data_IF_424663223268
#
_entry.id   IF_424663223268
#
_cell.length_a   1.000
_cell.length_b   1.000
_cell.length_c   1.000
_cell.angle_alpha   90.00
_cell.angle_beta   90.00
_cell.angle_gamma   90.00
#
_symmetry.space_group_name_H-M   'P 1'
#
loop_
_entity.id
_entity.type
_entity.pdbx_description
1 polymer ?
#
# COMPACT_ATOMS: atom_id res chain seq x y z
N UNK A 1 -24.08 -19.68 -44.23
CA UNK A 1 -24.07 -19.14 -42.58
C UNK A 1 -22.99 -18.55 -42.03
N UNK A 2 -22.91 -17.93 -40.86
CA UNK A 2 -21.82 -17.53 -39.97
C UNK A 2 -20.76 -18.37 -39.31
N UNK A 3 -20.31 -18.61 -39.84
CA UNK A 3 -19.03 -19.49 -38.87
C UNK A 3 -18.43 -19.00 -37.71
N UNK A 4 -18.08 -18.28 -37.70
CA UNK A 4 -17.52 -17.41 -36.98
C UNK A 4 -18.68 -17.45 -35.30
N UNK A 5 -20.12 -17.20 -35.63
CA UNK A 5 -20.62 -17.11 -34.52
C UNK A 5 -20.67 -18.54 -33.76
N UNK A 6 -20.42 -20.02 -34.31
CA UNK A 6 -20.21 -20.97 -33.31
C UNK A 6 -18.69 -21.31 -33.51
N UNK A 7 -18.08 -21.08 -33.57
CA UNK A 7 -16.62 -21.32 -33.65
C UNK A 7 -16.35 -20.34 -32.07
N UNK A 8 -16.98 -19.47 -32.31
CA UNK A 8 -16.58 -18.52 -30.60
C UNK A 8 -17.33 -19.15 -29.72
N UNK A 9 -18.91 -19.96 -30.08
CA UNK A 9 -19.35 -20.54 -28.64
C UNK A 9 -18.66 -22.02 -28.34
N UNK A 10 -18.06 -22.61 -29.64
CA UNK A 10 -17.62 -23.69 -29.39
C UNK A 10 -16.31 -23.93 -27.71
N UNK A 11 -15.42 -22.27 -27.99
CA UNK A 11 -14.22 -22.20 -26.99
C UNK A 11 -14.51 -21.41 -26.13
N UNK A 12 -15.78 -21.27 -25.83
CA UNK A 12 -15.87 -20.43 -24.75
C UNK A 12 -16.48 -21.15 -23.44
N UNK A 13 -15.59 -20.81 -22.42
CA UNK A 13 -15.48 -21.02 -21.14
C UNK A 13 -16.72 -21.25 -20.17
N UNK A 14 -17.62 -20.24 -20.82
CA UNK A 14 -18.37 -20.29 -20.25
C UNK A 14 -19.88 -21.63 -20.57
N UNK A 15 -20.78 -21.87 -19.61
CA UNK A 15 -21.55 -22.76 -19.74
C UNK A 15 -22.66 -22.08 -20.91
N UNK A 16 -22.98 -22.62 -22.34
CA UNK A 16 -23.80 -22.32 -23.30
C UNK A 16 -25.16 -22.25 -22.28
N UNK A 17 -26.40 -21.05 -22.94
CA UNK A 17 -27.87 -21.90 -22.98
C UNK A 17 -28.11 -22.63 -23.60
N UNK A 18 -29.27 -23.85 -22.99
CA UNK A 18 -29.74 -24.75 -23.50
C UNK A 18 -30.12 -24.52 -25.20
N UNK A 19 -30.99 -23.27 -24.86
CA UNK A 19 -31.37 -23.28 -26.74
C UNK A 19 -29.66 -22.90 -27.69
N UNK A 20 -28.76 -22.70 -27.01
CA UNK A 20 -27.69 -21.89 -27.70
C UNK A 20 -26.78 -23.24 -28.20
N UNK A 21 -26.77 -24.28 -27.31
CA UNK A 21 -26.29 -25.29 -27.28
C UNK A 21 -27.11 -26.56 -28.41
N UNK A 22 -27.93 -26.46 -28.42
CA UNK A 22 -28.98 -26.98 -29.49
C UNK A 22 -28.90 -26.62 -31.11
N UNK A 23 -28.74 -25.27 -31.22
CA UNK A 23 -28.49 -24.56 -31.85
C UNK A 23 -27.05 -24.97 -32.37
N UNK A 24 -25.80 -24.83 -31.63
CA UNK A 24 -24.93 -25.31 -31.61
C UNK A 24 -24.31 -27.11 -32.23
N UNK A 25 -25.19 -27.99 -31.58
CA UNK A 25 -24.99 -29.06 -32.24
C UNK A 25 -25.61 -29.25 -33.19
N UNK A 26 -27.32 -28.86 -34.03
CA UNK A 26 -27.42 -28.29 -35.43
C UNK A 26 -26.32 -28.07 -36.11
N UNK A 27 -25.84 -26.85 -35.85
CA UNK A 27 -24.76 -27.03 -36.90
C UNK A 27 -23.45 -27.43 -37.45
N UNK A 28 -23.03 -28.03 -35.93
CA UNK A 28 -22.00 -29.21 -36.57
C UNK A 28 -22.73 -30.32 -37.07
N UNK A 29 -23.49 -30.59 -37.00
CA UNK A 29 -23.95 -31.86 -37.79
C UNK A 29 -23.91 -31.67 -39.42
N UNK A 30 -24.52 -30.75 -39.47
CA UNK A 30 -24.77 -29.82 -40.65
C UNK A 30 -23.35 -29.50 -41.48
N UNK A 31 -22.04 -28.91 -40.50
CA UNK A 31 -20.79 -28.12 -40.84
C UNK A 31 -19.96 -28.88 -40.62
N UNK A 32 -19.25 -29.94 -41.54
CA UNK A 32 -17.74 -30.34 -41.80
C UNK A 32 -16.80 -29.56 -41.30
N UNK A 33 -16.60 -28.33 -41.50
CA UNK A 33 -15.34 -27.65 -40.53
C UNK A 33 -15.92 -27.84 -39.10
N UNK A 34 -16.79 -26.80 -38.55
CA UNK A 34 -17.31 -27.35 -37.22
C UNK A 34 -17.28 -28.45 -36.79
N UNK A 35 -17.53 -29.29 -37.62
CA UNK A 35 -17.52 -31.16 -36.72
C UNK A 35 -16.04 -31.58 -36.40
N UNK A 36 -15.04 -31.03 -37.91
CA UNK A 36 -13.39 -30.68 -37.36
C UNK A 36 -12.92 -30.10 -36.49
N UNK A 37 -13.42 -28.92 -36.21
CA UNK A 37 -12.57 -27.89 -35.00
C UNK A 37 -13.11 -28.30 -33.51
N UNK A 38 -14.27 -29.01 -33.80
CA UNK A 38 -14.78 -29.78 -32.65
C UNK A 38 -13.95 -31.29 -31.88
N UNK A 39 -13.90 -31.45 -33.08
CA UNK A 39 -13.13 -32.94 -32.77
C UNK A 39 -11.63 -32.66 -32.27
N UNK A 40 -10.86 -32.11 -33.17
CA UNK A 40 -9.44 -31.32 -32.50
C UNK A 40 -9.37 -30.57 -31.43
N UNK A 41 -10.48 -29.45 -31.18
CA UNK A 41 -11.14 -28.90 -29.93
C UNK A 41 -10.61 -29.98 -28.65
N UNK A 42 -11.63 -31.06 -28.64
CA UNK A 42 -11.73 -32.17 -27.47
C UNK A 42 -10.35 -33.03 -27.19
N UNK A 43 -9.79 -33.49 -28.47
CA UNK A 43 -8.10 -33.88 -28.39
C UNK A 43 -7.32 -33.20 -27.55
N UNK A 44 -7.13 -31.23 -27.98
CA UNK A 44 -6.53 -30.97 -27.34
C UNK A 44 -6.88 -31.06 -25.49
N UNK A 45 -7.98 -30.64 -25.81
CA UNK A 45 -8.31 -30.21 -24.36
C UNK A 45 -8.01 -31.77 -23.11
N UNK A 46 -8.49 -33.01 -24.15
CA UNK A 46 -7.96 -33.70 -23.43
C UNK A 46 -6.27 -33.74 -23.10
N UNK A 47 -5.34 -33.86 -24.18
CA UNK A 47 -4.30 -33.77 -24.22
C UNK A 47 -3.57 -32.85 -22.82
N UNK A 48 -4.31 -31.71 -22.97
CA UNK A 48 -4.04 -30.79 -21.66
C UNK A 48 -4.58 -30.96 -20.21
N UNK A 49 -5.16 -31.89 -20.08
CA UNK A 49 -6.28 -32.29 -18.91
C UNK A 49 -4.94 -33.89 -18.20
N UNK A 50 -4.81 -34.17 -19.27
CA UNK A 50 -3.42 -35.56 -19.23
C UNK A 50 -2.16 -35.08 -18.65
N UNK A 51 -2.33 -34.18 -19.09
CA UNK A 51 -0.72 -33.46 -19.24
C UNK A 51 -0.40 -33.49 -17.43
N UNK A 52 0.91 -34.27 -17.26
CA UNK A 52 1.19 -34.13 -15.36
C UNK A 52 1.45 -32.68 -15.27
N UNK A 53 1.65 -32.46 -14.78
CA UNK A 53 1.44 -31.18 -13.94
C UNK A 53 3.13 -30.56 -13.79
N UNK A 54 3.69 -30.32 -13.96
CA UNK A 54 5.24 -29.96 -13.54
C UNK A 54 5.14 -29.63 -12.17
N UNK A 55 5.72 -30.52 -11.61
CA UNK A 55 6.42 -30.52 -10.20
C UNK A 55 7.38 -29.38 -9.57
N UNK A 56 7.14 -29.12 -8.41
CA UNK A 56 8.93 -28.20 -8.34
C UNK A 56 10.36 -29.04 -8.64
N UNK A 57 11.08 -28.92 -8.60
CA UNK A 57 11.91 -29.84 -7.87
C UNK A 57 12.39 -29.03 -6.74
N UNK A 58 12.90 -30.59 -6.45
CA UNK A 58 13.13 -30.87 -4.72
C UNK A 58 13.84 -29.38 -4.25
N UNK A 59 13.85 -29.15 -2.70
CA UNK A 59 14.06 -28.44 -2.14
C UNK A 59 13.75 -26.99 -2.40
N UNK A 60 12.85 -26.19 -3.62
CA UNK A 60 12.01 -25.30 -4.25
C UNK A 60 11.73 -24.54 -3.21
N UNK A 61 11.10 -25.30 -1.71
CA UNK A 61 10.44 -24.38 -1.08
C UNK A 61 11.74 -23.79 -0.13
N UNK A 62 12.73 -24.49 0.11
CA UNK A 62 13.78 -24.12 0.92
C UNK A 62 14.48 -23.06 -0.10
N UNK A 63 14.83 -23.23 -1.29
CA UNK A 63 15.34 -22.35 -1.86
C UNK A 63 14.73 -20.60 -2.10
N UNK A 64 13.48 -20.85 -1.69
CA UNK A 64 12.51 -19.37 -2.19
C UNK A 64 12.54 -19.09 -0.86
N UNK A 65 12.39 -19.81 0.66
CA UNK A 65 12.20 -19.25 1.68
C UNK A 65 14.20 -18.50 2.14
N UNK A 66 15.19 -19.16 1.74
CA UNK A 66 16.21 -18.55 1.55
C UNK A 66 16.29 -16.87 1.07
N UNK A 67 15.95 -17.58 -0.13
CA UNK A 67 15.96 -15.84 -1.10
C UNK A 67 15.13 -14.62 -0.25
N UNK A 68 13.76 -15.46 0.15
CA UNK A 68 12.98 -14.41 0.41
C UNK A 68 13.30 -13.30 2.02
N UNK A 69 14.15 -14.68 2.61
CA UNK A 69 15.28 -14.03 4.23
C UNK A 69 16.10 -12.97 3.75
N UNK A 70 17.01 -13.29 2.88
CA UNK A 70 17.49 -12.30 2.10
C UNK A 70 17.63 -11.22 1.67
N UNK A 71 16.47 -11.20 0.73
CA UNK A 71 15.85 -9.98 0.50
C UNK A 71 15.26 -9.08 1.14
N UNK A 72 14.60 -9.58 1.86
CA UNK A 72 13.84 -8.79 3.44
C UNK A 72 14.97 -8.21 4.27
N UNK A 73 16.00 -9.10 4.79
CA UNK A 73 16.77 -8.49 5.85
C UNK A 73 17.69 -6.85 4.78
N UNK A 74 17.26 -7.61 3.74
CA UNK A 74 18.40 -6.28 2.77
C UNK A 74 17.56 -5.09 2.78
N UNK A 75 16.04 -5.65 2.33
CA UNK A 75 15.43 -4.47 2.23
C UNK A 75 14.71 -3.79 3.80
N UNK A 76 15.00 -4.34 4.82
CA UNK A 76 15.08 -3.83 6.47
C UNK A 76 16.44 -2.92 6.50
N UNK A 77 17.48 -3.28 6.28
CA UNK A 77 18.43 -2.30 6.18
C UNK A 77 18.55 -0.99 5.55
N UNK A 78 18.23 -1.02 4.45
CA UNK A 78 18.00 -0.16 3.27
C UNK A 78 17.21 0.74 4.13
N UNK A 79 15.83 0.73 4.42
CA UNK A 79 15.29 1.47 5.15
C UNK A 79 15.08 2.04 6.47
N UNK A 80 15.83 1.12 6.94
CA UNK A 80 16.64 0.92 8.33
C UNK A 80 17.39 2.86 8.43
N UNK A 81 18.30 2.18 7.10
CA UNK A 81 19.37 3.65 7.09
C UNK A 81 18.33 4.89 6.12
N UNK A 82 17.93 4.60 5.40
CA UNK A 82 17.17 5.66 4.84
C UNK A 82 15.98 6.35 6.00
N UNK A 83 15.77 5.82 6.79
CA UNK A 83 15.20 6.38 7.96
C UNK A 83 16.18 7.45 8.72
N UNK A 84 17.09 6.80 9.23
CA UNK A 84 18.45 7.23 9.81
C UNK A 84 18.78 8.41 9.34
N UNK A 85 19.39 8.14 7.88
CA UNK A 85 19.57 9.81 7.48
C UNK A 85 18.91 10.58 7.47
N UNK A 86 17.70 10.78 7.13
CA UNK A 86 16.56 11.21 7.16
C UNK A 86 16.20 12.33 8.65
N UNK A 87 16.23 11.21 9.53
CA UNK A 87 16.13 11.66 11.12
C UNK A 87 17.62 12.09 11.37
N UNK A 88 18.59 11.94 11.14
CA UNK A 88 19.93 12.93 11.31
C UNK A 88 19.50 14.06 10.12
N UNK A 89 19.41 14.29 9.12
CA UNK A 89 19.33 15.05 8.02
C UNK A 89 18.70 16.13 8.95
N UNK A 90 16.80 15.96 9.37
CA UNK A 90 16.45 16.85 9.94
C UNK A 90 16.67 17.34 11.10
N UNK A 91 17.54 16.18 12.09
CA UNK A 91 18.07 17.29 13.46
C UNK A 91 19.31 17.92 13.10
N UNK A 92 20.09 17.57 12.13
CA UNK A 92 21.25 18.63 11.89
C UNK A 92 20.23 19.83 11.18
N UNK A 93 19.46 19.60 10.26
CA UNK A 93 19.05 21.33 10.19
C UNK A 93 18.02 22.38 11.56
N UNK A 94 17.70 21.15 11.84
CA UNK A 94 16.86 21.63 13.28
C UNK A 94 18.06 22.41 13.93
N UNK A 95 19.44 21.71 14.17
CA UNK A 95 20.54 21.86 15.46
C UNK A 95 21.38 22.98 14.48
N UNK A 96 21.36 23.16 13.30
CA UNK A 96 21.98 24.13 12.69
C UNK A 96 21.86 25.21 12.99
N UNK A 97 20.64 26.07 13.34
CA UNK A 97 20.91 27.34 13.53
C UNK A 97 21.15 27.32 15.05
N UNK A 98 21.08 26.83 15.96
CA UNK A 98 21.79 26.85 17.31
C UNK A 98 23.00 26.61 17.08
N UNK A 99 23.23 25.98 16.34
CA UNK A 99 25.29 26.15 16.29
C UNK A 99 25.54 27.13 15.72
N UNK A 100 24.90 27.92 14.41
CA UNK A 100 25.83 28.68 14.35
C UNK A 100 25.10 30.42 15.17
N UNK A 101 24.07 30.51 16.14
CA UNK A 101 24.07 31.36 17.35
C UNK A 101 25.32 30.83 18.23
N UNK A 102 25.95 29.73 18.65
CA UNK A 102 27.00 29.36 19.26
C UNK A 102 28.13 30.10 18.49
N UNK A 103 28.32 29.49 18.06
CA UNK A 103 29.75 29.66 16.75
C UNK A 103 30.18 31.08 16.22
N UNK A 104 28.82 32.26 16.28
CA UNK A 104 29.22 33.38 15.57
C UNK A 104 29.98 33.74 16.98
N UNK A 105 31.69 34.06 16.28
CA UNK A 105 32.39 35.20 17.55
C UNK A 105 31.73 36.36 17.40
N UNK A 106 31.43 37.02 16.31
CA UNK A 106 31.02 38.49 16.03
C UNK A 106 29.83 39.10 16.51
N UNK A 107 28.84 38.29 17.32
CA UNK A 107 28.03 38.95 18.32
C UNK A 107 28.26 39.23 19.77
N UNK A 108 27.90 40.49 20.12
CA UNK A 108 27.88 39.97 22.00
C UNK A 108 27.01 39.26 22.05
N UNK A 109 26.95 38.66 23.63
CA UNK A 109 26.09 37.68 23.90
C UNK A 109 24.45 38.05 24.09
N UNK A 110 24.61 39.39 24.70
CA UNK A 110 23.28 40.16 24.92
C UNK A 110 22.37 40.45 23.37
N UNK A 111 22.67 40.36 21.89
CA UNK A 111 22.25 40.73 21.03
C UNK A 111 21.72 39.03 20.56
N UNK A 112 22.63 38.29 20.60
CA UNK A 112 21.99 36.74 20.74
C UNK A 112 20.63 36.00 21.77
N UNK A 113 20.68 36.81 22.95
CA UNK A 113 19.95 36.90 23.93
C UNK A 113 18.65 37.09 23.03
N UNK A 114 18.48 38.54 23.19
CA UNK A 114 17.77 39.56 22.13
C UNK A 114 16.91 38.88 20.71
N UNK A 115 17.73 38.17 20.08
CA UNK A 115 17.63 37.79 19.03
C UNK A 115 17.01 36.38 19.32
N UNK A 116 16.88 35.41 19.79
CA UNK A 116 16.53 34.15 20.75
C UNK A 116 15.04 34.42 21.21
N UNK A 117 14.97 35.78 21.93
CA UNK A 117 13.94 35.73 22.82
C UNK A 117 12.66 36.38 21.96
N UNK A 118 13.38 37.54 20.82
CA UNK A 118 12.60 37.65 19.66
C UNK A 118 11.80 36.46 18.88
N UNK A 119 12.97 35.43 18.69
CA UNK A 119 12.23 34.20 17.89
C UNK A 119 11.64 33.57 18.55
N UNK A 120 11.69 33.74 20.01
CA UNK A 120 10.59 33.23 20.92
C UNK A 120 9.39 33.51 20.71
N UNK A 121 9.23 34.70 20.75
CA UNK A 121 8.17 35.69 20.65
C UNK A 121 7.31 35.73 19.46
N UNK A 122 8.00 35.03 18.44
CA UNK A 122 7.59 34.78 17.24
C UNK A 122 6.70 33.76 17.46
N UNK A 123 7.00 33.39 18.32
CA UNK A 123 6.33 31.78 18.29
C UNK A 123 4.59 31.91 19.05
N UNK A 124 4.54 32.68 19.42
CA UNK A 124 3.60 33.71 20.38
C UNK A 124 2.43 33.44 19.24
N UNK A 125 2.21 34.36 18.22
CA UNK A 125 1.14 34.71 17.18
C UNK A 125 1.23 33.56 16.40
N UNK A 126 2.32 32.61 15.92
CA UNK A 126 1.91 31.29 15.30
C UNK A 126 0.89 30.44 16.08
N UNK A 127 0.85 30.37 17.77
CA UNK A 127 0.47 29.77 18.70
C UNK A 127 -1.08 29.88 18.70
N UNK A 128 -1.24 30.94 18.77
CA UNK A 128 -2.50 32.20 18.72
C UNK A 128 -3.27 32.12 17.59
N UNK A 129 -2.41 32.00 16.28
CA UNK A 129 -3.38 31.65 14.94
C UNK A 129 -3.49 30.26 14.80
N UNK A 130 -2.70 29.29 15.24
CA UNK A 130 -3.37 28.04 15.13
C UNK A 130 -4.38 27.87 16.12
N UNK A 131 -4.44 28.32 17.68
CA UNK A 131 -5.38 28.05 18.39
C UNK A 131 -6.49 28.51 18.04
N UNK A 132 -6.46 30.05 17.37
CA UNK A 132 -7.57 30.69 17.00
C UNK A 132 -8.79 30.17 15.59
N UNK A 133 -7.91 29.37 14.82
CA UNK A 133 -7.89 28.67 13.21
C UNK A 133 -8.67 27.39 14.03
N UNK A 134 -7.81 26.74 14.94
CA UNK A 134 -8.64 25.78 15.09
C UNK A 134 -9.94 25.96 16.08
N UNK A 135 -10.14 26.53 16.76
CA UNK A 135 -11.23 27.09 17.80
C UNK A 135 -12.16 27.60 16.92
N UNK A 136 -11.85 28.68 15.91
CA UNK A 136 -12.96 28.53 14.89
C UNK A 136 -13.24 27.74 14.12
N UNK A 137 -12.72 26.97 13.54
CA UNK A 137 -12.87 25.35 12.64
C UNK A 137 -13.81 24.87 13.17
N UNK A 138 -13.13 24.51 14.52
CA UNK A 138 -13.82 23.61 16.15
C UNK A 138 -15.08 24.16 16.34
N UNK A 139 -15.38 25.46 16.28
CA UNK A 139 -16.49 26.03 16.63
C UNK A 139 -17.87 25.89 15.40
N UNK A 140 -17.10 26.21 13.97
CA UNK A 140 -17.75 26.31 12.87
C UNK A 140 -18.27 24.86 12.82
N UNK A 141 -17.64 24.11 13.38
CA UNK A 141 -17.82 22.45 13.01
C UNK A 141 -18.89 21.79 13.92
N UNK A 142 -19.03 22.26 15.36
CA UNK A 142 -19.80 21.94 16.58
C UNK A 142 -20.99 22.56 16.24
N UNK A 143 -21.32 23.66 15.41
CA UNK A 143 -22.54 24.14 15.28
C UNK A 143 -23.22 23.30 13.94
N UNK A 144 -22.10 22.86 13.16
CA UNK A 144 -22.70 21.82 12.26
C UNK A 144 -23.17 20.28 12.49
N UNK A 145 -22.39 20.03 14.05
CA UNK A 145 -22.31 18.41 13.85
C UNK A 145 -22.73 18.66 15.52
N UNK A 146 -23.79 17.63 15.80
CA UNK A 146 -23.99 17.13 17.15
C UNK A 146 -22.69 17.09 17.91
N UNK A 147 -22.93 17.31 19.16
CA UNK A 147 -21.62 16.75 20.29
C UNK A 147 -21.40 15.71 20.50
N UNK A 148 -22.61 14.64 20.31
CA UNK A 148 -22.37 13.15 20.26
C UNK A 148 -20.90 12.36 18.87
N UNK A 149 -21.41 13.06 17.69
CA UNK A 149 -20.87 12.74 16.48
C UNK A 149 -19.35 13.11 16.72
N UNK A 150 -19.30 14.38 17.21
CA UNK A 150 -17.52 14.90 17.97
C UNK A 150 -16.84 14.44 19.06
N UNK A 151 -17.63 13.80 19.74
CA UNK A 151 -16.90 12.78 20.65
C UNK A 151 -16.54 11.57 20.06
N UNK A 152 -17.70 10.99 19.24
CA UNK A 152 -17.16 9.76 18.55
C UNK A 152 -16.27 9.82 17.65
N UNK A 153 -15.83 10.86 16.64
CA UNK A 153 -14.78 11.30 15.54
C UNK A 153 -13.16 10.74 16.58
N UNK A 154 -13.73 11.94 17.56
CA UNK A 154 -12.17 12.66 18.45
C UNK A 154 -11.82 10.98 18.95
N UNK A 155 -12.91 9.64 19.91
CA UNK A 155 -12.19 8.37 20.24
C UNK A 155 -12.02 7.77 19.00
N UNK A 156 -12.56 7.68 17.61
CA UNK A 156 -12.18 7.31 16.52
C UNK A 156 -10.61 7.55 15.98
N UNK A 157 -10.80 8.91 15.88
CA UNK A 157 -8.87 9.21 15.85
C UNK A 157 -7.85 8.42 16.76
N UNK A 158 -8.16 8.84 17.87
CA UNK A 158 -7.36 8.44 19.09
C UNK A 158 -7.58 6.74 18.84
N UNK A 159 -8.28 5.94 18.60
CA UNK A 159 -7.91 4.63 18.58
C UNK A 159 -7.69 4.74 17.17
N UNK A 160 -7.63 4.74 16.36
CA UNK A 160 -6.61 4.82 14.61
C UNK A 160 -5.07 5.22 15.27
N UNK A 161 -4.71 6.47 16.08
CA UNK A 161 -3.55 6.70 16.66
C UNK A 161 -2.77 5.65 17.15
N UNK A 162 -3.64 4.92 18.59
CA UNK A 162 -3.54 3.92 19.27
C UNK A 162 -3.04 3.14 18.34
N UNK A 163 -3.80 2.49 17.01
CA UNK A 163 -3.30 0.90 16.20
C UNK A 163 -2.63 1.34 15.42
N UNK A 164 -2.01 2.48 15.31
CA UNK A 164 -0.73 3.06 13.93
C UNK A 164 0.20 2.94 15.21
N UNK A 165 0.59 3.29 16.16
CA UNK A 165 1.62 3.28 17.21
C UNK A 165 2.33 1.92 17.47
N UNK A 166 0.67 0.86 17.18
CA UNK A 166 1.08 -0.34 18.01
C UNK A 166 1.45 -1.03 16.66
N UNK A 167 1.09 -0.60 15.38
CA UNK A 167 1.81 -1.37 14.82
C UNK A 167 2.75 -0.79 14.18
N UNK A 168 3.58 0.44 13.97
CA UNK A 168 4.68 0.66 13.75
C UNK A 168 5.56 -0.09 15.15
N UNK A 169 5.28 -0.26 16.00
CA UNK A 169 5.87 -0.87 16.96
C UNK A 169 5.98 -2.10 16.62
N UNK A 170 5.29 -3.18 16.46
CA UNK A 170 4.92 -4.66 16.05
C UNK A 170 5.78 -4.90 14.30
N UNK A 171 6.25 -3.75 13.57
CA UNK A 171 6.67 -4.22 12.17
C UNK A 171 8.31 -3.01 12.38
N UNK A 172 8.56 -2.25 13.20
CA UNK A 172 10.05 -2.05 13.40
C UNK A 172 10.69 -2.66 14.21
N UNK A 173 9.99 -3.20 15.18
CA UNK A 173 11.03 -4.08 16.40
C UNK A 173 10.39 -5.75 16.53
N UNK A 174 9.13 -5.70 15.72
CA UNK A 174 8.54 -7.58 15.66
C UNK A 174 9.09 -8.45 15.02
N UNK A 175 10.19 -8.29 14.50
CA UNK A 175 11.40 -9.49 13.52
C UNK A 175 11.89 -9.83 13.81
N UNK A 176 13.04 -10.01 15.05
CA UNK A 176 14.20 -10.49 15.46
C UNK A 176 13.24 -11.77 16.29
N UNK A 177 12.74 -12.82 15.35
CA UNK A 177 12.63 -14.55 16.33
C UNK A 177 13.65 -15.22 14.89
N UNK A 178 14.75 -14.72 14.91
CA UNK A 178 15.94 -16.25 14.09
C UNK A 178 15.32 -17.44 15.14
N UNK A 179 15.71 -19.00 14.17
CA UNK A 179 15.15 -19.59 14.94
C UNK A 179 15.75 -20.13 16.11
#
# INVERSE_FOLDING_TARGET
MNHRFFEERLFADETLSPKEQILLEEHIQTCERCRALRAAWQETEIELKLTPWAAPQAGFSQRWRERYLRQTALNQQRRALGVFLLTSLLAALFAFPFFLLIASPAQPLWLRVMIALYNLSALIPVVEGIWTFLSTVGRAMAQVISPTLEIALGMTFVGLMVIWLAMLRKFSFGRIRTP
#
